data_IF_194436125120
#
_entry.id   IF_194436125120
#
_cell.length_a   1.000
_cell.length_b   1.000
_cell.length_c   1.000
_cell.angle_alpha   90.00
_cell.angle_beta   90.00
_cell.angle_gamma   90.00
#
_symmetry.space_group_name_H-M   'P 1'
#
loop_
_entity.id
_entity.type
_entity.pdbx_description
1 polymer ?
#
# COMPACT_ATOMS: atom_id res chain seq x y z
N UNK A 1 8.43 -4.94 5.04
CA UNK A 1 7.76 -4.18 5.95
C UNK A 1 8.63 -3.93 7.19
N UNK A 2 8.44 -2.94 8.03
CA UNK A 2 9.29 -2.35 9.43
C UNK A 2 8.43 -2.52 10.42
N UNK A 3 8.85 -3.99 11.28
CA UNK A 3 10.03 -4.79 11.59
C UNK A 3 9.85 -5.82 10.28
N UNK A 4 10.77 -6.92 9.63
CA UNK A 4 10.75 -7.78 9.33
C UNK A 4 9.79 -9.26 9.63
N UNK A 5 9.51 -9.13 11.03
CA UNK A 5 8.83 -10.36 11.33
C UNK A 5 8.27 -9.34 12.58
N UNK A 6 6.74 -9.41 11.92
CA UNK A 6 6.13 -8.66 12.95
C UNK A 6 5.51 -9.58 13.99
N UNK A 7 4.92 -9.13 15.25
CA UNK A 7 4.53 -9.89 16.70
C UNK A 7 3.25 -9.47 16.59
N UNK A 8 2.66 -10.17 17.26
CA UNK A 8 1.45 -10.00 18.01
C UNK A 8 1.41 -8.56 19.18
N UNK A 9 0.82 -7.66 19.02
CA UNK A 9 0.75 -6.51 20.14
C UNK A 9 1.52 -5.53 19.38
N UNK A 10 2.58 -5.94 18.45
CA UNK A 10 3.59 -4.47 18.37
C UNK A 10 2.52 -3.57 16.91
N UNK A 11 3.48 -2.49 16.60
CA UNK A 11 2.89 -1.39 16.18
C UNK A 11 4.02 -2.14 14.79
N UNK A 12 3.36 -1.86 13.92
CA UNK A 12 3.75 -2.02 12.11
C UNK A 12 3.82 -0.91 11.64
N UNK A 13 4.68 -0.40 10.34
CA UNK A 13 4.60 0.91 9.43
C UNK A 13 4.51 0.09 8.17
N UNK A 14 3.22 0.32 7.03
CA UNK A 14 3.28 -0.47 5.64
C UNK A 14 3.56 0.96 4.47
N UNK A 15 4.60 1.11 3.73
CA UNK A 15 4.74 2.36 3.30
C UNK A 15 4.74 1.60 1.65
N UNK A 16 3.99 2.32 0.96
CA UNK A 16 3.81 1.87 -0.60
C UNK A 16 4.16 2.95 -1.28
N UNK A 17 5.05 2.55 -2.19
CA UNK A 17 6.00 3.46 -3.07
C UNK A 17 5.40 2.86 -4.40
N UNK A 18 5.82 4.09 -5.59
CA UNK A 18 5.42 3.73 -6.82
C UNK A 18 6.81 3.97 -7.48
N UNK A 19 7.31 3.14 -7.86
CA UNK A 19 8.56 3.36 -8.58
C UNK A 19 8.16 3.67 -10.32
N UNK A 20 8.59 5.31 -10.61
CA UNK A 20 8.47 5.20 -12.42
C UNK A 20 9.82 5.21 -13.05
N UNK A 21 9.92 4.12 -13.63
CA UNK A 21 11.09 3.52 -14.04
C UNK A 21 11.06 4.33 -15.80
N UNK A 22 10.15 5.00 -15.95
CA UNK A 22 9.67 5.34 -17.83
C UNK A 22 10.06 6.78 -17.70
N UNK A 23 10.14 7.36 -18.91
CA UNK A 23 10.29 8.59 -19.38
C UNK A 23 9.45 9.60 -19.37
N UNK A 24 8.24 8.99 -18.99
CA UNK A 24 7.24 10.73 -18.77
C UNK A 24 6.47 10.42 -17.10
N UNK A 25 5.83 11.60 -16.97
CA UNK A 25 5.50 11.64 -15.44
C UNK A 25 4.32 10.71 -15.53
N UNK A 26 3.87 10.20 -14.32
CA UNK A 26 2.51 9.39 -13.80
C UNK A 26 1.89 10.52 -13.04
N UNK A 27 0.55 10.49 -13.09
CA UNK A 27 -0.20 11.33 -12.45
C UNK A 27 -1.42 10.20 -12.15
N UNK A 28 -1.04 10.08 -10.47
CA UNK A 28 -1.79 9.31 -9.45
C UNK A 28 -3.47 9.95 -9.52
N UNK A 29 -4.28 9.54 -9.75
CA UNK A 29 -5.79 9.51 -9.62
C UNK A 29 -6.05 9.51 -8.10
N UNK A 30 -6.45 8.07 -7.73
CA UNK A 30 -6.95 7.25 -6.45
C UNK A 30 -5.73 5.72 -6.41
N UNK A 31 -6.22 5.91 -4.92
CA UNK A 31 -5.71 4.08 -4.88
C UNK A 31 -7.14 3.60 -3.50
N UNK A 32 -7.13 2.35 -4.04
CA UNK A 32 -8.29 1.12 -3.26
C UNK A 32 -7.03 0.17 -2.49
N UNK A 33 -7.08 0.69 -0.85
CA UNK A 33 -6.85 -0.15 -0.45
C UNK A 33 -7.32 -1.32 0.51
N UNK A 34 -6.95 -2.66 0.04
CA UNK A 34 -7.87 -3.69 0.93
C UNK A 34 -6.74 -4.05 2.07
N UNK A 35 -7.01 -4.68 3.06
CA UNK A 35 -6.44 -4.90 4.10
C UNK A 35 -7.65 -6.43 4.77
N UNK A 36 -7.17 -7.43 5.01
CA UNK A 36 -7.49 -8.48 4.95
C UNK A 36 -6.68 -9.18 6.80
N UNK A 37 -7.75 -9.26 7.31
CA UNK A 37 -7.19 -9.84 8.80
C UNK A 37 -8.01 -11.09 9.07
N UNK A 38 -7.11 -12.10 9.51
CA UNK A 38 -8.25 -13.54 10.09
C UNK A 38 -8.56 -13.39 8.96
N UNK A 39 -8.80 -13.56 7.68
CA UNK A 39 -9.97 -13.80 6.65
C UNK A 39 -10.92 -12.39 6.19
N UNK A 40 -11.27 -11.47 7.51
CA UNK A 40 -12.51 -10.58 7.42
C UNK A 40 -11.06 -9.41 6.41
N UNK A 41 -11.83 -8.93 5.75
CA UNK A 41 -11.43 -7.90 4.37
C UNK A 41 -12.15 -6.77 4.55
N UNK A 42 -11.13 -5.74 4.90
CA UNK A 42 -11.33 -3.98 4.67
C UNK A 42 -11.40 -3.91 3.61
N UNK A 43 -11.90 -3.04 2.81
CA UNK A 43 -11.43 -2.15 1.54
C UNK A 43 -12.04 -0.65 1.32
N UNK A 44 -11.15 0.07 0.68
CA UNK A 44 -11.75 1.84 0.65
C UNK A 44 -10.88 2.27 -0.15
N UNK A 45 -11.10 3.51 -0.92
CA UNK A 45 -10.55 4.34 -2.00
C UNK A 45 -9.83 5.25 -0.66
N UNK A 46 -8.55 5.36 -1.05
CA UNK A 46 -7.81 6.10 -0.25
C UNK A 46 -7.11 7.12 -1.22
N UNK A 47 -6.66 8.46 -0.87
CA UNK A 47 -6.00 9.91 -1.88
C UNK A 47 -4.40 9.29 -1.50
N UNK A 48 -3.85 9.34 -2.71
CA UNK A 48 -2.48 9.23 -2.29
C UNK A 48 -2.00 10.29 -1.87
N UNK A 49 -0.98 10.03 -1.17
CA UNK A 49 0.30 11.13 -0.85
C UNK A 49 0.67 12.63 -1.82
N UNK A 50 1.17 11.41 -2.64
CA UNK A 50 1.62 12.15 -4.33
C UNK A 50 0.90 11.75 -5.48
N UNK A 51 0.58 12.79 -5.88
CA UNK A 51 -0.40 12.17 -7.14
C UNK A 51 0.41 13.09 -8.72
N UNK A 52 1.54 13.40 -8.22
CA UNK A 52 2.55 13.51 -9.15
C UNK A 52 4.14 12.39 -9.16
N UNK A 53 4.36 11.39 -9.98
CA UNK A 53 5.69 10.71 -9.79
C UNK A 53 6.11 11.14 -10.88
N UNK A 54 7.56 11.91 -10.82
CA UNK A 54 8.47 12.21 -12.01
C UNK A 54 9.35 10.72 -12.98
N UNK A 55 9.39 11.33 -14.17
CA UNK A 55 10.71 9.85 -14.48
C UNK A 55 11.57 9.94 -13.47
N UNK A 56 11.76 8.25 -13.23
CA UNK A 56 12.80 7.73 -12.21
C UNK A 56 12.73 8.30 -10.95
N UNK A 57 11.29 8.48 -10.24
CA UNK A 57 11.31 9.06 -9.24
C UNK A 57 10.54 7.75 -8.35
N UNK A 58 10.57 7.61 -7.16
CA UNK A 58 10.29 6.97 -6.33
C UNK A 58 9.07 7.48 -5.05
N UNK A 59 8.21 7.90 -5.51
CA UNK A 59 7.11 8.35 -4.54
C UNK A 59 6.42 7.32 -3.54
N UNK A 60 6.42 7.77 -2.54
CA UNK A 60 5.55 7.52 -0.91
C UNK A 60 4.23 8.01 -1.57
N UNK A 61 3.46 6.97 -1.47
CA UNK A 61 2.05 6.97 -1.95
C UNK A 61 1.46 6.80 -0.88
N UNK A 62 1.58 6.20 0.12
CA UNK A 62 0.40 5.60 1.48
C UNK A 62 1.51 5.28 2.60
N UNK A 63 1.73 5.88 3.76
CA UNK A 63 2.23 5.28 4.78
C UNK A 63 0.74 5.55 5.94
N UNK A 64 1.07 4.05 6.87
CA UNK A 64 -0.10 3.96 7.21
C UNK A 64 1.01 3.13 8.79
N UNK A 65 1.11 3.60 9.73
CA UNK A 65 1.14 2.97 11.27
C UNK A 65 0.42 2.16 11.86
N UNK A 66 0.06 0.72 12.11
CA UNK A 66 -0.93 0.46 12.55
C UNK A 66 -0.43 -0.80 13.86
N UNK A 67 -1.23 -1.82 14.97
CA UNK A 67 -1.04 -2.20 15.46
C UNK A 67 -1.92 -3.74 15.19
N UNK A 68 -0.60 -4.74 15.15
CA UNK A 68 -1.04 -5.85 15.55
C UNK A 68 -1.76 -6.22 16.44
N UNK A 69 -3.25 -6.75 15.98
CA UNK A 69 -4.05 -7.03 17.44
C UNK A 69 -3.45 -8.71 17.75
N UNK A 70 -3.35 -8.43 18.90
CA UNK A 70 -2.59 -9.80 19.95
C UNK A 70 -3.24 -11.19 19.22
N UNK A 71 -4.67 -11.42 18.46
CA UNK A 71 -5.46 -12.45 17.81
C UNK A 71 -5.10 -12.30 16.44
N UNK A 72 -4.21 -11.73 15.73
CA UNK A 72 -3.96 -11.53 14.08
C UNK A 72 -3.17 -12.90 13.96
N UNK A 73 -2.87 -13.85 13.34
CA UNK A 73 -2.61 -15.29 12.65
C UNK A 73 -2.87 -15.04 11.00
N UNK A 74 -3.46 -14.06 10.69
CA UNK A 74 -2.90 -13.59 9.03
C UNK A 74 -3.04 -12.64 8.42
N UNK A 75 -2.61 -11.83 7.99
CA UNK A 75 -2.90 -10.92 7.16
C UNK A 75 -2.09 -10.61 6.17
N UNK A 76 -3.38 -9.59 5.11
CA UNK A 76 -2.77 -9.14 3.43
C UNK A 76 -3.64 -8.01 3.50
N UNK A 77 -2.08 -7.05 3.23
CA UNK A 77 -2.84 -5.84 2.48
C UNK A 77 -2.35 -5.62 0.92
N UNK A 78 -3.65 -5.90 -0.09
CA UNK A 78 -3.81 -5.62 -1.11
C UNK A 78 -3.68 -4.15 -1.94
N UNK A 79 -3.14 -3.34 -2.07
CA UNK A 79 -2.93 -1.87 -2.96
C UNK A 79 -3.16 -2.10 -4.88
N UNK A 80 -4.28 -1.53 -5.04
CA UNK A 80 -4.85 -1.03 -6.59
C UNK A 80 -4.52 0.56 -6.30
N UNK A 81 -3.53 0.96 -7.24
CA UNK A 81 -3.30 2.21 -8.04
C UNK A 81 -4.11 2.78 -9.13
N UNK A 82 -4.81 3.86 -9.41
CA UNK A 82 -5.18 4.08 -10.74
C UNK A 82 -4.61 5.28 -11.17
N UNK A 83 -4.11 5.73 -12.37
CA UNK A 83 -3.87 6.40 -12.79
C UNK A 83 -4.61 7.76 -13.32
N UNK A 84 -4.35 9.02 -13.96
CA UNK A 84 -5.26 9.89 -14.83
C UNK A 84 -5.68 8.95 -16.28
N UNK A 85 -4.69 8.30 -16.82
CA UNK A 85 -4.52 7.65 -18.12
C UNK A 85 -5.04 6.71 -18.03
N UNK A 86 -5.49 5.95 -16.52
CA UNK A 86 -6.86 5.08 -16.32
C UNK A 86 -5.90 3.26 -16.43
N UNK A 87 -4.36 3.58 -16.42
CA UNK A 87 -3.41 2.61 -16.23
C UNK A 87 -3.91 1.83 -14.50
N UNK A 88 -3.48 0.50 -14.22
CA UNK A 88 -4.08 0.55 -12.62
C UNK A 88 -2.90 -0.43 -12.93
N UNK A 89 -2.03 -0.31 -11.27
CA UNK A 89 -1.37 -1.19 -10.94
C UNK A 89 -1.58 -1.42 -9.57
N UNK A 90 -1.60 -3.13 -9.18
CA UNK A 90 -2.01 -3.99 -8.01
C UNK A 90 -0.66 -4.84 -7.58
N UNK A 91 -0.39 -4.45 -6.50
CA UNK A 91 0.69 -4.84 -5.25
C UNK A 91 -0.37 -5.60 -4.09
N UNK A 92 0.72 -6.70 -3.57
CA UNK A 92 0.00 -7.52 -2.50
C UNK A 92 0.94 -8.14 -1.67
N UNK A 93 1.00 -7.59 -0.37
CA UNK A 93 1.89 -7.83 0.75
C UNK A 93 1.07 -8.94 1.73
N UNK A 94 1.76 -9.76 2.04
CA UNK A 94 0.78 -11.21 3.20
C UNK A 94 2.12 -11.56 4.26
N UNK A 95 1.33 -11.47 5.60
CA UNK A 95 2.06 -11.98 6.27
C UNK A 95 1.38 -13.40 7.05
N UNK A 96 2.49 -14.19 7.74
CA UNK A 96 1.18 -15.52 8.07
C UNK A 96 2.49 -15.85 9.13
#
# INVERSE_FOLDING_TARGET
MEPDAPKAGEKYTVKVFLSNEGSAPIQVKDMIVSTTINGKRISGPMSPQARDVAPQQKALLMSATETWKEDTSNWAMEVTVRTVRGERYTNQVTWK
#
